data_IF_989864089282
#
_entry.id   IF_989864089282
#
_cell.length_a   1.000
_cell.length_b   1.000
_cell.length_c   1.000
_cell.angle_alpha   90.00
_cell.angle_beta   90.00
_cell.angle_gamma   90.00
#
_symmetry.space_group_name_H-M   'P 1'
#
loop_
_entity.id
_entity.type
_entity.pdbx_description
1 polymer ?
#
# COMPACT_ATOMS: atom_id res chain seq x y z
N UNK A 1 -0.61 -16.06 2.95
CA UNK A 1 -1.37 -16.73 1.51
C UNK A 1 -2.70 -17.55 2.03
N UNK A 2 -3.35 -17.06 1.65
CA UNK A 2 -4.52 -18.31 1.92
C UNK A 2 -4.12 -19.39 0.44
N UNK A 3 -4.50 -20.41 1.01
CA UNK A 3 -4.70 -22.25 0.07
C UNK A 3 -5.65 -21.45 -1.03
N UNK A 4 -5.62 -22.20 -2.60
CA UNK A 4 -6.16 -21.75 -3.49
C UNK A 4 -7.65 -22.72 -3.51
N UNK A 5 -8.46 -21.79 -3.65
CA UNK A 5 -9.79 -23.02 -3.91
C UNK A 5 -10.08 -23.15 -5.54
N UNK A 6 -10.24 -24.72 -5.55
CA UNK A 6 -10.30 -24.80 -7.25
C UNK A 6 -11.48 -24.92 -7.18
N UNK A 7 -12.04 -24.46 -8.47
CA UNK A 7 -13.35 -24.58 -8.92
C UNK A 7 -14.63 -24.35 -8.21
N UNK A 8 -14.46 -23.05 -7.06
CA UNK A 8 -15.63 -22.86 -6.19
C UNK A 8 -16.72 -22.36 -6.79
N UNK A 9 -17.87 -22.76 -6.73
CA UNK A 9 -19.18 -22.19 -6.61
C UNK A 9 -19.41 -20.94 -7.21
N UNK A 10 -20.26 -20.57 -8.00
CA UNK A 10 -20.42 -18.92 -8.15
C UNK A 10 -21.65 -18.49 -8.00
N UNK A 11 -22.42 -17.97 -6.76
CA UNK A 11 -21.02 -17.06 -6.04
C UNK A 11 -20.21 -17.32 -5.15
N UNK A 12 -19.04 -17.01 -5.46
CA UNK A 12 -17.54 -17.46 -4.23
C UNK A 12 -17.27 -16.53 -3.31
N UNK A 13 -17.66 -16.46 -1.75
CA UNK A 13 -17.20 -16.08 -0.68
C UNK A 13 -16.39 -16.17 0.21
N UNK A 14 -15.40 -15.23 0.39
CA UNK A 14 -13.88 -15.77 0.95
C UNK A 14 -13.41 -14.77 2.09
N UNK A 15 -13.25 -15.14 3.13
CA UNK A 15 -12.86 -13.95 4.38
C UNK A 15 -11.69 -13.62 4.09
N UNK A 16 -11.33 -12.35 4.25
CA UNK A 16 -10.00 -11.65 3.96
C UNK A 16 -9.20 -11.00 5.66
N UNK A 17 -8.44 -12.25 6.52
CA UNK A 17 -7.99 -11.97 7.45
C UNK A 17 -7.68 -10.93 7.46
N UNK A 18 -7.64 -9.73 8.63
CA UNK A 18 -6.34 -8.56 9.06
C UNK A 18 -7.06 -7.51 7.52
N UNK A 19 -8.30 -7.68 6.67
CA UNK A 19 -8.10 -6.73 5.20
C UNK A 19 -7.53 -6.98 4.15
N UNK A 20 -8.34 -6.45 3.26
CA UNK A 20 -7.10 -6.00 1.94
C UNK A 20 -6.29 -4.60 2.12
N UNK A 21 -4.86 -4.93 2.90
CA UNK A 21 -3.93 -3.78 3.40
C UNK A 21 -2.96 -4.25 2.24
N UNK A 22 -2.46 -2.83 2.05
CA UNK A 22 -0.96 -2.37 1.09
C UNK A 22 -0.28 -4.18 0.63
N UNK A 23 -0.17 -4.37 -0.33
CA UNK A 23 0.80 -5.69 -0.45
C UNK A 23 -0.37 -6.88 -0.15
N UNK A 24 -1.51 -6.84 -0.17
CA UNK A 24 -2.73 -7.71 -0.72
C UNK A 24 -2.89 -8.12 -2.22
N UNK A 25 -2.85 -9.27 -2.24
CA UNK A 25 -3.32 -9.39 -4.10
C UNK A 25 -4.14 -10.68 -3.51
N UNK A 26 -5.00 -10.62 -4.39
CA UNK A 26 -6.26 -11.16 -5.19
C UNK A 26 -6.14 -12.19 -6.16
N UNK A 27 -6.40 -12.96 -6.44
CA UNK A 27 -6.30 -13.65 -8.08
C UNK A 27 -7.59 -14.70 -8.12
N UNK A 28 -8.12 -14.18 -9.44
CA UNK A 28 -9.70 -14.77 -9.71
C UNK A 28 -9.05 -15.32 -11.09
N UNK A 29 -9.47 -16.69 -11.14
CA UNK A 29 -9.37 -17.31 -12.87
C UNK A 29 -10.29 -18.06 -13.08
N UNK A 30 -10.95 -18.02 -14.50
CA UNK A 30 -11.89 -18.89 -14.95
C UNK A 30 -12.09 -18.92 -16.37
N UNK A 31 -13.37 -19.23 -17.08
CA UNK A 31 -13.98 -19.54 -18.18
C UNK A 31 -15.33 -19.05 -17.66
N UNK A 32 -15.42 -17.95 -19.22
CA UNK A 32 -16.50 -17.43 -19.78
C UNK A 32 -17.03 -18.12 -20.41
N UNK A 33 -18.95 -18.55 -20.26
CA UNK A 33 -19.70 -19.25 -21.01
C UNK A 33 -19.62 -18.80 -22.40
N UNK A 34 -20.51 -19.16 -23.48
CA UNK A 34 -20.77 -18.20 -24.37
C UNK A 34 -22.00 -16.88 -24.96
N UNK A 35 -22.64 -17.30 -23.63
CA UNK A 35 -23.33 -16.47 -23.29
C UNK A 35 -23.51 -15.45 -22.58
N UNK A 36 -22.00 -15.05 -21.73
CA UNK A 36 -21.82 -14.15 -20.36
C UNK A 36 -22.00 -12.68 -21.07
N UNK A 37 -22.09 -12.14 -20.22
CA UNK A 37 -22.78 -10.81 -20.26
C UNK A 37 -22.03 -10.15 -18.92
N UNK A 38 -21.38 -10.65 -17.77
CA UNK A 38 -21.19 -10.22 -16.79
C UNK A 38 -20.04 -10.63 -15.43
N UNK A 39 -19.11 -10.26 -15.13
CA UNK A 39 -17.71 -10.53 -13.91
C UNK A 39 -18.38 -9.87 -13.07
N UNK A 40 -18.39 -10.03 -11.96
CA UNK A 40 -18.54 -9.04 -10.61
C UNK A 40 -17.33 -9.77 -9.51
N UNK A 41 -16.77 -8.61 -9.05
CA UNK A 41 -15.47 -8.89 -7.73
C UNK A 41 -16.27 -7.67 -6.96
N UNK A 42 -16.13 -8.44 -5.66
CA UNK A 42 -16.17 -7.40 -4.76
C UNK A 42 -15.21 -7.33 -3.45
N UNK A 43 -14.64 -6.45 -3.10
CA UNK A 43 -13.89 -6.45 -2.42
C UNK A 43 -14.80 -5.60 -1.06
N UNK A 44 -15.60 -6.29 -0.21
CA UNK A 44 -16.40 -5.88 0.80
C UNK A 44 -15.98 -6.11 2.14
N UNK A 45 -16.85 -4.98 3.18
CA UNK A 45 -16.37 -4.92 4.59
C UNK A 45 -17.09 -6.37 5.82
N UNK A 46 -17.92 -6.87 5.25
CA UNK A 46 -18.72 -8.14 5.65
C UNK A 46 -19.41 -8.96 4.35
N UNK A 47 -19.78 -9.83 4.76
CA UNK A 47 -20.44 -11.21 4.02
C UNK A 47 -21.85 -10.62 3.36
N UNK A 48 -22.32 -9.91 3.73
CA UNK A 48 -23.63 -9.93 2.87
C UNK A 48 -23.52 -8.82 1.88
N UNK A 49 -22.18 -8.16 1.76
CA UNK A 49 -21.96 -6.95 0.23
C UNK A 49 -23.12 -6.21 0.48
N UNK A 50 -23.26 -5.08 -0.75
CA UNK A 50 -24.36 -3.98 -1.30
C UNK A 50 -25.41 -4.79 -0.92
N UNK A 51 -26.79 -3.95 -0.26
CA UNK A 51 -26.64 -2.61 1.29
C UNK A 51 -26.21 -2.84 2.01
N UNK A 52 -25.81 -4.05 3.02
CA UNK A 52 -25.95 -4.62 4.01
C UNK A 52 -24.47 -4.31 4.98
N UNK A 53 -23.43 -3.95 3.46
CA UNK A 53 -21.97 -3.92 4.22
C UNK A 53 -21.48 -2.44 2.75
N UNK A 54 -20.22 -2.12 3.20
CA UNK A 54 -19.60 -1.46 2.63
C UNK A 54 -18.90 -1.71 1.54
N UNK A 55 -18.57 -1.39 0.09
CA UNK A 55 -17.90 -1.85 -0.78
C UNK A 55 -16.84 -1.39 -1.35
N UNK A 56 -15.68 -1.07 -0.87
CA UNK A 56 -14.56 -0.80 -1.27
C UNK A 56 -13.99 -0.33 -2.76
N UNK A 57 -14.04 -1.83 -3.50
CA UNK A 57 -14.20 -2.15 -4.50
C UNK A 57 -14.75 -2.79 -5.54
N UNK A 58 -16.19 -2.50 -6.14
CA UNK A 58 -16.49 -3.32 -7.17
C UNK A 58 -16.16 -3.30 -8.43
N UNK A 59 -15.49 -4.09 -8.72
CA UNK A 59 -14.51 -4.48 -10.34
C UNK A 59 -15.79 -5.39 -10.54
N UNK A 60 -16.70 -4.81 -11.76
CA UNK A 60 -17.61 -5.75 -12.88
C UNK A 60 -17.07 -5.55 -14.05
N UNK A 61 -16.91 -6.33 -15.07
CA UNK A 61 -16.90 -6.80 -16.39
C UNK A 61 -18.09 -6.36 -17.43
N UNK A 62 -18.27 -5.58 -18.13
CA UNK A 62 -19.38 -5.35 -19.14
C UNK A 62 -18.62 -7.08 -20.38
N UNK A 63 -18.88 -8.00 -20.17
CA UNK A 63 -18.12 -9.09 -21.01
C UNK A 63 -17.98 -9.36 -22.49
N UNK A 64 -19.26 -8.54 -23.17
CA UNK A 64 -20.13 -8.30 -24.68
C UNK A 64 -19.18 -7.41 -25.15
N UNK A 65 -18.69 -6.06 -24.08
CA UNK A 65 -18.60 -4.59 -24.43
C UNK A 65 -16.99 -4.63 -24.08
N UNK A 66 -16.57 -5.29 -24.05
CA UNK A 66 -14.88 -5.77 -23.48
C UNK A 66 -14.60 -4.09 -22.84
N UNK A 67 -15.37 -4.08 -21.29
CA UNK A 67 -15.39 -2.82 -20.35
C UNK A 67 -15.27 -3.35 -19.07
N UNK A 68 -13.67 -2.67 -18.60
CA UNK A 68 -13.95 -3.08 -16.98
C UNK A 68 -14.50 -1.71 -16.41
N UNK A 69 -15.29 -2.06 -15.79
CA UNK A 69 -15.97 -0.98 -14.75
C UNK A 69 -15.46 -1.15 -13.19
N UNK A 70 -14.89 -0.01 -12.21
CA UNK A 70 -15.31 0.00 -11.26
C UNK A 70 -16.31 0.49 -10.62
N UNK A 71 -16.19 0.99 -8.91
CA UNK A 71 -17.10 1.58 -8.04
C UNK A 71 -17.12 1.39 -6.57
N UNK A 72 -17.46 2.39 -5.75
CA UNK A 72 -17.90 1.73 -4.38
C UNK A 72 -18.60 2.09 -3.96
N UNK A 73 -19.38 1.29 -2.91
CA UNK A 73 -20.58 1.44 -2.41
C UNK A 73 -20.39 1.71 -1.02
N UNK A 74 -20.89 2.88 -0.23
CA UNK A 74 -21.41 3.04 1.09
C UNK A 74 -22.40 2.69 1.48
N UNK A 75 -22.88 2.69 2.69
CA UNK A 75 -24.49 2.55 3.45
C UNK A 75 -24.95 4.06 3.47
N UNK A 76 -24.24 4.78 3.58
CA UNK A 76 -24.02 6.26 3.85
C UNK A 76 -24.89 6.76 2.59
N UNK A 77 -23.95 6.58 1.05
CA UNK A 77 -23.83 7.70 -0.04
C UNK A 77 -24.90 6.58 -1.10
N UNK A 78 -24.66 4.93 -1.00
CA UNK A 78 -24.87 4.61 -1.77
C UNK A 78 -24.18 4.42 -3.23
N UNK A 79 -24.13 3.91 -4.28
CA UNK A 79 -22.79 3.37 -5.21
C UNK A 79 -22.18 4.95 -5.61
N UNK A 80 -20.97 4.95 -5.49
CA UNK A 80 -20.46 6.56 -6.02
C UNK A 80 -20.41 6.44 -7.55
N UNK A 81 -19.72 7.29 -8.01
CA UNK A 81 -19.03 7.64 -9.22
C UNK A 81 -18.92 6.61 -9.92
N UNK A 82 -19.13 6.09 -11.13
CA UNK A 82 -18.57 4.98 -11.59
C UNK A 82 -17.23 5.34 -12.77
N UNK A 83 -16.18 4.67 -12.98
CA UNK A 83 -15.10 4.88 -13.60
C UNK A 83 -15.07 3.60 -14.44
N UNK A 84 -14.40 3.86 -15.72
CA UNK A 84 -14.50 2.70 -16.82
C UNK A 84 -13.27 2.68 -17.39
N UNK A 85 -12.93 1.38 -17.97
CA UNK A 85 -11.69 1.04 -18.94
C UNK A 85 -12.37 0.10 -19.89
N UNK A 86 -12.34 1.07 -21.27
CA UNK A 86 -12.70 0.46 -22.22
C UNK A 86 -11.66 -0.40 -22.81
N UNK A 87 -11.65 -1.47 -23.79
CA UNK A 87 -11.09 -2.24 -24.89
C UNK A 87 -10.11 -3.26 -23.87
N UNK A 88 -10.78 -3.92 -23.23
CA UNK A 88 -9.77 -4.80 -22.30
C UNK A 88 -9.90 -5.96 -23.43
N UNK A 89 -8.50 -5.87 -23.45
CA UNK A 89 -8.16 -7.16 -24.37
C UNK A 89 -8.10 -9.16 -23.45
N UNK A 90 -9.07 -9.39 -24.68
CA UNK A 90 -9.71 -10.90 -23.92
C UNK A 90 -11.13 -11.10 -23.33
N UNK A 91 -11.77 -9.67 -22.68
CA UNK A 91 -12.60 -9.87 -21.68
C UNK A 91 -13.96 -9.99 -22.63
N UNK A 92 -13.96 -11.17 -23.33
CA UNK A 92 -15.27 -11.59 -24.20
C UNK A 92 -15.61 -12.84 -24.13
N UNK A 93 -16.95 -13.88 -24.22
CA UNK A 93 -17.77 -14.66 -23.81
C UNK A 93 -16.72 -16.08 -24.82
N UNK A 94 -16.67 -16.89 -23.79
CA UNK A 94 -15.85 -18.05 -24.75
C UNK A 94 -14.70 -17.86 -24.25
N UNK A 95 -13.84 -17.11 -23.65
CA UNK A 95 -12.55 -16.88 -22.94
C UNK A 95 -12.56 -17.36 -21.50
N UNK A 96 -11.04 -17.08 -21.24
CA UNK A 96 -10.66 -17.85 -20.21
C UNK A 96 -10.16 -16.37 -19.83
N UNK A 97 -10.21 -16.14 -18.23
CA UNK A 97 -9.67 -14.89 -17.70
C UNK A 97 -8.97 -15.10 -16.55
N UNK A 98 -7.88 -14.54 -16.51
CA UNK A 98 -7.19 -14.38 -14.90
C UNK A 98 -7.27 -12.79 -14.58
N UNK A 99 -7.88 -12.71 -13.22
CA UNK A 99 -7.89 -11.18 -13.19
C UNK A 99 -7.04 -11.48 -11.29
N UNK A 100 -6.18 -10.27 -11.47
CA UNK A 100 -5.29 -10.04 -10.51
C UNK A 100 -5.94 -8.50 -9.89
N UNK A 101 -5.82 -8.73 -8.82
CA UNK A 101 -5.91 -7.20 -7.83
C UNK A 101 -5.39 -7.28 -6.42
N UNK A 102 -4.43 -6.06 -6.75
CA UNK A 102 -3.37 -5.53 -6.11
C UNK A 102 -3.88 -4.32 -5.26
N UNK A 103 -3.77 -4.41 -3.81
CA UNK A 103 -3.54 -3.03 -2.83
C UNK A 103 -2.31 -2.53 -2.78
N UNK A 104 -2.16 -1.39 -3.37
CA UNK A 104 -0.84 -0.39 -3.12
C UNK A 104 -1.28 0.43 -1.99
N UNK A 105 -0.47 1.39 -0.84
CA UNK A 105 -0.83 2.18 -0.19
C UNK A 105 -2.06 3.04 -0.90
N UNK A 106 -1.93 3.81 -1.80
CA UNK A 106 -2.82 4.66 -2.73
C UNK A 106 -4.35 4.32 -3.42
N UNK A 107 -4.27 2.83 -4.20
CA UNK A 107 -5.16 2.47 -4.72
C UNK A 107 -4.87 0.89 -5.20
N UNK A 108 -5.91 0.49 -6.06
CA UNK A 108 -5.97 -1.04 -5.66
C UNK A 108 -5.38 -1.18 -7.82
N UNK A 109 -4.70 -1.59 -7.60
CA UNK A 109 -4.02 -2.16 -9.20
C UNK A 109 -4.66 -3.24 -9.70
N UNK A 110 -5.05 -3.04 -11.14
CA UNK A 110 -5.77 -4.39 -11.61
C UNK A 110 -5.21 -4.88 -13.06
N UNK A 111 -4.84 -6.49 -13.09
CA UNK A 111 -4.43 -6.52 -14.18
C UNK A 111 -5.66 -7.63 -14.79
N UNK A 112 -5.74 -7.91 -15.93
CA UNK A 112 -6.43 -8.99 -16.59
C UNK A 112 -5.20 -9.47 -17.64
N UNK A 113 -5.62 -11.12 -17.52
CA UNK A 113 -4.65 -11.71 -18.24
C UNK A 113 -3.14 -11.40 -18.40
N UNK A 114 -2.99 -11.40 -17.30
CA UNK A 114 -1.13 -10.54 -16.90
C UNK A 114 -0.39 -9.22 -17.33
N UNK A 115 -1.41 -8.53 -17.87
CA UNK A 115 -1.90 -7.24 -18.10
C UNK A 115 -1.90 -5.96 -17.69
N UNK A 116 -1.31 -5.23 -17.17
CA UNK A 116 -2.30 -4.06 -15.99
C UNK A 116 -3.32 -3.45 -17.06
N UNK A 117 -4.48 -3.02 -16.49
CA UNK A 117 -5.48 -2.74 -17.43
C UNK A 117 -5.81 -1.29 -16.92
N UNK A 118 -6.37 -1.45 -15.43
CA UNK A 118 -7.00 0.24 -14.56
C UNK A 118 -6.41 0.17 -13.18
N UNK A 119 -6.35 1.34 -12.57
CA UNK A 119 -6.44 1.57 -11.24
C UNK A 119 -7.50 2.18 -10.54
N UNK A 120 -7.85 2.20 -9.65
CA UNK A 120 -8.82 2.52 -8.50
C UNK A 120 -8.66 3.39 -7.17
N UNK A 121 -8.16 4.41 -7.34
CA UNK A 121 -8.24 5.51 -5.59
C UNK A 121 -8.66 4.62 -4.42
N UNK A 122 -8.33 4.30 -3.30
CA UNK A 122 -8.83 3.98 -2.06
C UNK A 122 -9.93 5.33 -1.74
N UNK A 123 -11.48 4.98 -2.09
CA UNK A 123 -12.50 5.47 -1.52
C UNK A 123 -12.63 5.06 0.27
N UNK A 124 -12.36 4.22 0.59
CA UNK A 124 -12.29 4.16 1.80
C UNK A 124 -10.92 3.11 2.43
N UNK A 125 -11.10 2.79 3.77
CA UNK A 125 -9.68 1.86 4.69
C UNK A 125 -9.88 0.54 3.77
N UNK A 126 -8.64 0.30 2.97
CA UNK A 126 -8.29 -1.21 2.80
C UNK A 126 -8.20 -2.34 3.84
N UNK A 127 -8.12 -2.07 4.87
CA UNK A 127 -8.18 -2.51 5.71
C UNK A 127 -9.92 -2.94 6.64
N UNK A 128 -10.52 -2.05 6.05
CA UNK A 128 -12.19 -2.78 6.87
C UNK A 128 -12.70 -3.78 5.70
N UNK A 129 -12.03 -4.08 4.48
CA UNK A 129 -12.24 -4.86 3.50
C UNK A 129 -11.88 -6.04 3.56
N UNK A 130 -12.92 -7.02 4.16
CA UNK A 130 -12.40 -8.55 4.96
C UNK A 130 -13.05 -9.77 4.46
N UNK A 131 -13.70 -9.10 3.16
CA UNK A 131 -14.25 -10.48 2.71
C UNK A 131 -13.65 -9.88 0.66
N UNK A 132 -13.57 -11.40 -0.09
CA UNK A 132 -13.71 -11.33 -1.52
C UNK A 132 -15.05 -11.81 -1.79
N UNK A 133 -15.83 -11.19 -2.37
CA UNK A 133 -16.48 -11.86 -3.04
C UNK A 133 -16.91 -12.04 -4.49
N UNK A 134 -16.83 -13.01 -5.49
CA UNK A 134 -16.95 -12.99 -6.97
C UNK A 134 -18.23 -14.19 -6.95
N UNK A 135 -18.64 -13.16 -8.01
CA UNK A 135 -20.24 -13.03 -8.54
C UNK A 135 -20.39 -13.16 -10.23
N UNK A 136 -21.04 -13.40 -10.85
CA UNK A 136 -22.02 -12.79 -12.31
C UNK A 136 -22.86 -13.25 -12.44
N UNK A 137 -23.94 -12.84 -13.42
CA UNK A 137 -25.46 -13.25 -13.40
C UNK A 137 -25.57 -14.70 -13.51
N UNK A 138 -26.51 -15.83 -13.26
CA UNK A 138 -26.62 -17.36 -13.89
C UNK A 138 -26.18 -17.77 -14.96
N UNK A 139 -25.19 -18.93 -14.47
CA UNK A 139 -24.29 -19.62 -15.98
C UNK A 139 -23.90 -18.32 -16.78
N UNK A 140 -23.28 -17.52 -16.37
CA UNK A 140 -22.45 -16.41 -16.92
C UNK A 140 -20.78 -17.24 -16.76
N UNK A 141 -20.25 -17.35 -16.19
CA UNK A 141 -18.61 -18.18 -15.95
C UNK A 141 -18.91 -19.67 -14.72
N UNK A 142 -18.44 -19.74 -15.15
CA UNK A 142 -17.23 -20.97 -13.96
C UNK A 142 -16.12 -20.71 -13.81
N UNK A 143 -15.75 -20.61 -12.45
CA UNK A 143 -14.56 -19.96 -11.66
C UNK A 143 -13.55 -21.60 -11.86
N UNK A 144 -12.10 -20.99 -12.07
CA UNK A 144 -11.03 -22.14 -11.90
C UNK A 144 -10.62 -22.42 -10.80
N UNK A 145 -9.89 -20.99 -10.42
CA UNK A 145 -9.19 -20.99 -9.33
C UNK A 145 -9.59 -19.41 -8.33
N UNK A 146 -9.48 -19.63 -6.70
CA UNK A 146 -9.37 -18.31 -6.20
C UNK A 146 -8.46 -18.34 -5.48
N UNK A 147 -7.54 -17.41 -5.13
CA UNK A 147 -6.61 -16.96 -3.84
C UNK A 147 -6.08 -16.07 -3.53
N UNK A 148 -5.54 -15.65 -2.53
CA UNK A 148 -5.37 -14.66 -1.29
C UNK A 148 -3.99 -14.55 -1.27
N UNK A 149 -2.90 -14.09 -1.47
CA UNK A 149 -1.82 -13.26 -1.48
C UNK A 149 -1.92 -12.26 -0.26
N UNK A 150 -1.21 -12.45 1.43
CA UNK A 150 -1.15 -11.52 1.72
C UNK A 150 0.38 -11.53 2.30
N UNK A 151 1.25 -10.59 2.53
CA UNK A 151 2.46 -10.44 3.29
C UNK A 151 2.60 -10.55 4.16
N UNK A 152 3.13 -11.40 4.78
CA UNK A 152 3.37 -11.64 6.40
C UNK A 152 3.99 -10.52 6.77
N UNK A 153 4.44 -9.78 6.37
CA UNK A 153 5.22 -8.73 6.83
C UNK A 153 5.50 -7.40 6.80
N UNK A 154 4.53 -6.57 7.36
CA UNK A 154 4.55 -5.43 7.80
C UNK A 154 4.60 -5.86 9.13
N UNK A 155 5.86 -5.54 9.61
CA UNK A 155 6.43 -5.12 10.95
C UNK A 155 5.75 -3.77 11.68
N UNK A 156 4.79 -3.79 12.35
CA UNK A 156 4.60 -2.80 13.24
C UNK A 156 5.44 -1.82 12.69
N UNK A 157 5.29 -0.19 11.94
CA UNK A 157 6.51 0.34 11.78
C UNK A 157 6.37 1.13 13.31
N UNK A 158 7.67 0.70 13.66
CA UNK A 158 8.47 1.07 14.94
C UNK A 158 7.31 2.79 14.80
N UNK A 159 7.31 3.09 15.92
CA UNK A 159 6.87 4.56 16.07
C UNK A 159 7.81 4.62 16.10
N UNK A 160 8.22 6.28 15.00
CA UNK A 160 9.35 7.12 14.94
C UNK A 160 10.62 6.36 16.58
N UNK A 161 11.04 6.02 16.44
CA UNK A 161 12.03 6.15 17.60
C UNK A 161 12.63 7.50 17.45
N UNK A 162 12.47 8.38 18.13
CA UNK A 162 13.16 9.74 18.60
C UNK A 162 14.91 9.43 17.75
N UNK A 163 15.14 9.98 17.02
CA UNK A 163 16.77 10.31 17.32
C UNK A 163 17.52 10.22 18.68
N UNK A 164 18.29 9.41 19.10
CA UNK A 164 18.81 9.67 20.57
C UNK A 164 19.58 11.10 20.38
N UNK A 165 19.01 11.44 21.98
CA UNK A 165 19.56 12.52 22.26
C UNK A 165 21.44 12.54 21.98
N UNK A 166 21.89 13.65 21.48
CA UNK A 166 23.67 13.87 21.18
C UNK A 166 23.97 13.79 22.68
N UNK A 167 24.93 12.87 22.54
CA UNK A 167 25.87 12.41 23.73
C UNK A 167 26.25 13.53 24.50
N UNK A 168 25.88 13.72 26.19
CA UNK A 168 26.46 14.88 26.39
C UNK A 168 27.75 15.47 26.58
N UNK A 169 27.81 16.61 26.05
CA UNK A 169 29.19 17.08 26.49
C UNK A 169 29.87 16.81 28.13
N UNK A 170 31.16 16.09 27.79
CA UNK A 170 31.66 16.00 29.27
C UNK A 170 32.36 17.27 29.11
N UNK A 171 32.02 18.03 30.12
CA UNK A 171 33.17 18.73 30.89
C UNK A 171 34.19 18.78 30.76
N UNK A 172 35.37 20.01 29.77
CA UNK A 172 36.76 19.10 29.96
C UNK A 172 36.77 19.42 31.96
N UNK A 173 37.87 18.35 32.23
CA UNK A 173 38.23 18.85 33.50
C UNK A 173 38.95 19.82 34.06
N UNK A 174 39.48 20.56 35.41
CA UNK A 174 39.83 21.54 35.23
C UNK A 174 41.39 21.55 35.01
N UNK A 175 42.06 22.31 34.14
CA UNK A 175 43.87 22.15 34.24
C UNK A 175 43.98 22.57 35.64
N UNK A 176 45.30 21.09 35.97
CA UNK A 176 46.29 21.19 37.18
C UNK A 176 46.54 22.37 37.08
N UNK A 177 47.17 22.91 38.25
CA UNK A 177 48.05 24.42 38.51
C UNK A 177 49.82 24.25 38.02
N UNK A 178 49.64 25.04 37.71
CA UNK A 178 51.10 25.00 36.95
C UNK A 178 52.57 25.24 38.02
N UNK A 179 53.51 24.32 38.31
CA UNK A 179 54.34 24.23 39.44
C UNK A 179 55.71 24.82 38.24
N UNK A 180 56.19 25.57 38.85
CA UNK A 180 56.87 26.12 37.75
C UNK A 180 58.32 25.77 38.06
N UNK A 181 58.50 24.31 38.95
CA UNK A 181 60.15 23.77 39.06
C UNK A 181 59.94 22.20 38.38
N UNK A 182 60.69 22.37 36.99
CA UNK A 182 60.77 21.11 36.62
C UNK A 182 61.78 20.21 37.35
N UNK A 183 61.40 18.50 38.32
CA UNK A 183 62.54 18.00 38.84
C UNK A 183 63.15 16.98 37.07
N UNK A 184 64.97 16.86 37.30
CA UNK A 184 65.50 16.80 36.09
C UNK A 184 65.52 14.94 36.12
N UNK A 185 64.44 14.78 35.45
CA UNK A 185 64.97 13.30 34.62
C UNK A 185 64.09 12.65 34.02
N UNK A 186 63.23 12.86 33.64
CA UNK A 186 62.39 12.25 32.61
C UNK A 186 62.23 12.81 31.04
N UNK A 187 62.71 12.00 30.48
CA UNK A 187 62.35 12.00 29.05
C UNK A 187 60.73 11.77 28.56
N UNK A 188 60.34 12.16 27.93
CA UNK A 188 59.60 11.77 27.14
C UNK A 188 59.10 10.71 26.43
N UNK A 189 58.53 9.53 25.97
CA UNK A 189 58.58 8.42 25.24
C UNK A 189 58.18 8.97 23.59
N UNK A 190 59.04 8.20 22.59
CA UNK A 190 59.04 8.91 21.22
C UNK A 190 57.68 8.00 21.02
N UNK A 191 56.30 8.92 20.33
CA UNK A 191 55.56 8.35 19.82
C UNK A 191 54.16 8.54 20.12
N UNK A 192 53.75 10.24 20.04
CA UNK A 192 52.86 11.47 20.23
C UNK A 192 52.71 11.70 19.23
N UNK A 193 52.57 11.69 17.86
CA UNK A 193 52.11 12.37 16.86
C UNK A 193 50.73 14.01 17.44
N UNK A 194 50.97 14.84 17.73
CA UNK A 194 50.36 16.07 18.29
C UNK A 194 49.02 15.75 16.29
N UNK A 195 48.09 16.09 16.74
CA UNK A 195 47.19 16.29 16.05
C UNK A 195 47.00 17.65 15.39
N UNK A 196 47.58 17.65 14.14
CA UNK A 196 47.46 19.16 13.21
C UNK A 196 46.26 19.83 13.47
N UNK A 197 45.33 20.68 13.42
CA UNK A 197 44.54 21.35 13.28
C UNK A 197 43.85 21.54 12.19
N UNK A 198 42.46 20.70 11.97
CA UNK A 198 41.74 20.75 10.95
C UNK A 198 41.25 21.92 10.24
N UNK A 199 41.34 22.82 9.40
CA UNK A 199 40.44 24.08 8.58
C UNK A 199 39.18 23.95 8.92
N UNK A 200 38.23 24.81 8.93
CA UNK A 200 37.36 24.65 9.52
C UNK A 200 36.51 25.36 8.21
N UNK A 201 36.20 24.66 7.03
CA UNK A 201 35.52 25.10 5.97
C UNK A 201 33.58 25.44 6.58
N UNK A 202 33.32 26.75 6.68
CA UNK A 202 31.86 26.97 6.90
C UNK A 202 31.41 26.40 5.42
N UNK A 203 30.53 25.57 5.61
CA UNK A 203 29.64 25.62 4.12
C UNK A 203 28.10 26.90 4.83
N UNK A 204 28.18 27.62 4.15
CA UNK A 204 26.84 28.72 4.46
C UNK A 204 26.06 27.76 3.48
N UNK A 205 24.70 27.29 4.48
CA UNK A 205 23.54 27.47 3.65
C UNK A 205 22.85 28.34 3.52
N UNK A 206 22.46 28.40 1.94
CA UNK A 206 21.52 29.82 2.10
C UNK A 206 20.08 29.69 2.63
N UNK A 207 19.56 30.69 2.91
CA UNK A 207 17.92 30.76 4.24
C UNK A 207 16.98 30.20 3.17
N UNK A 208 16.10 29.31 3.61
CA UNK A 208 14.54 29.16 3.37
C UNK A 208 14.19 29.73 3.64
N UNK A 209 13.28 29.80 2.17
CA UNK A 209 11.90 30.88 2.29
C UNK A 209 11.00 30.24 2.40
N UNK A 210 9.94 30.52 3.32
CA UNK A 210 8.71 29.89 3.90
C UNK A 210 7.60 30.72 3.22
N UNK A 211 7.14 29.87 2.15
CA UNK A 211 5.96 30.19 1.55
C UNK A 211 4.68 31.13 2.54
N UNK A 212 3.91 32.32 1.60
CA UNK A 212 3.20 32.97 3.01
C UNK A 212 1.89 32.33 3.15
N UNK A 213 1.77 32.39 4.27
CA UNK A 213 0.40 32.12 5.15
C UNK A 213 -1.09 32.72 4.69
N UNK A 214 -1.92 32.12 3.72
CA UNK A 214 -3.23 32.48 3.38
C UNK A 214 -3.75 32.96 4.28
N UNK A 215 -4.34 34.15 4.06
CA UNK A 215 -5.07 34.96 5.36
C UNK A 215 -6.90 34.42 5.10
N UNK A 216 -7.50 34.29 6.23
CA UNK A 216 -9.21 33.89 5.35
C UNK A 216 -9.68 35.03 5.06
N UNK A 217 -10.75 34.30 4.21
CA UNK A 217 -12.03 35.29 3.49
C UNK A 217 -12.52 35.96 4.66
N UNK A 218 -13.39 36.89 3.98
CA UNK A 218 -13.84 37.88 4.84
C UNK A 218 -15.30 37.22 4.21
N UNK A 219 -16.47 37.73 5.13
CA UNK A 219 -18.11 37.26 5.04
C UNK A 219 -18.93 37.54 3.65
#
# INVERSE_FOLDING_TARGET
>A
MSAPVQNPVTPHLQPVPGGFVPGTIAHVTGTFTPGAASLIIKLQSGPGGDPADDVGLCLYGRVREGQLGRNSFTRAAGWGPEELAPGVQGLAPSMTFDVTIMCDPLQFKIAYNGKHVCEYMHRMNPASLSYLNVASLPGDLSLSCVWIEQSQNQAPAQPYAAPAPPPAYSAPSPAMPYNPNPLPGYAAPPGMAQPSPYPQQQQQFPPQQFPPQQQPYPQ
#
